data_IF_571662186943
#
_entry.id   IF_571662186943
#
_cell.length_a   1.000
_cell.length_b   1.000
_cell.length_c   1.000
_cell.angle_alpha   90.00
_cell.angle_beta   90.00
_cell.angle_gamma   90.00
#
_symmetry.space_group_name_H-M   'P 1'
#
loop_
_entity.id
_entity.type
_entity.pdbx_description
1 polymer ?
#
# COMPACT_ATOMS: atom_id res chain seq x y z
N UNK A 1 0.29 19.52 -11.25
CA UNK A 1 -1.62 19.73 -10.79
C UNK A 1 -1.84 18.60 -10.64
N UNK A 2 -1.79 18.27 -9.55
CA UNK A 2 -2.33 16.82 -8.92
C UNK A 2 -3.83 17.51 -7.83
N UNK A 3 -4.60 16.40 -8.04
CA UNK A 3 -6.17 17.04 -7.26
C UNK A 3 -7.19 16.72 -8.31
N UNK A 4 -6.90 16.62 -9.62
CA UNK A 4 -8.19 17.32 -10.00
C UNK A 4 -9.17 16.05 -9.95
N UNK A 5 -8.67 14.73 -9.91
CA UNK A 5 -9.75 13.35 -10.07
C UNK A 5 -10.14 12.55 -8.53
N UNK A 6 -10.96 12.77 -7.87
CA UNK A 6 -11.70 11.77 -6.94
C UNK A 6 -12.05 10.69 -7.43
N UNK A 7 -11.80 9.38 -6.23
CA UNK A 7 -12.45 8.44 -6.38
C UNK A 7 -13.41 8.26 -5.16
N UNK A 8 -14.37 7.22 -5.62
CA UNK A 8 -15.52 6.89 -4.24
C UNK A 8 -15.90 5.88 -4.46
N UNK A 9 -15.39 4.75 -3.16
CA UNK A 9 -15.92 3.28 -3.50
C UNK A 9 -17.49 3.64 -2.33
N UNK A 10 -18.03 2.18 -3.13
CA UNK A 10 -19.30 1.86 -1.94
C UNK A 10 -19.55 0.54 -1.94
N UNK A 11 -20.58 0.23 -1.01
CA UNK A 11 -21.56 -1.33 -0.97
C UNK A 11 -21.92 -1.56 -2.02
N UNK A 12 -22.08 -0.79 -2.92
CA UNK A 12 -23.19 -1.14 -4.44
C UNK A 12 -22.11 -1.80 -5.19
N UNK A 13 -20.92 -2.12 -4.75
CA UNK A 13 -19.50 -2.46 -5.70
C UNK A 13 -19.37 -1.77 -6.73
N UNK A 14 -19.14 -0.70 -6.55
CA UNK A 14 -19.05 0.33 -7.84
C UNK A 14 -18.03 1.10 -7.53
N UNK A 15 -17.40 1.89 -7.95
CA UNK A 15 -16.25 2.75 -8.01
C UNK A 15 -16.87 3.99 -8.55
N UNK A 16 -16.95 4.90 -8.37
CA UNK A 16 -17.13 6.19 -8.77
C UNK A 16 -15.94 6.93 -9.36
N UNK A 17 -15.50 7.52 -10.53
CA UNK A 17 -14.30 8.36 -10.91
C UNK A 17 -14.73 10.12 -10.93
N UNK A 18 -14.81 10.54 -10.34
CA UNK A 18 -15.04 12.19 -10.11
C UNK A 18 -13.75 12.76 -10.81
N UNK A 19 -14.28 13.92 -12.00
CA UNK A 19 -12.91 15.12 -12.11
C UNK A 19 -14.02 16.50 -11.24
N UNK A 20 -12.82 16.95 -10.55
CA UNK A 20 -12.95 17.82 -9.46
C UNK A 20 -12.87 19.40 -10.49
N UNK A 21 -13.31 20.36 -10.85
CA UNK A 21 -12.83 21.45 -11.00
C UNK A 21 -12.66 22.68 -10.20
N UNK A 22 -12.10 23.35 -10.77
CA UNK A 22 -11.24 24.45 -9.56
C UNK A 22 -12.43 25.35 -8.52
N UNK A 23 -13.47 25.90 -9.18
CA UNK A 23 -14.66 25.90 -8.22
C UNK A 23 -15.61 25.21 -7.30
N UNK A 24 -14.71 23.56 -6.93
CA UNK A 24 -15.44 23.02 -6.62
C UNK A 24 -16.69 21.90 -6.63
N UNK A 25 -16.85 22.12 -7.96
CA UNK A 25 -18.14 21.46 -8.66
C UNK A 25 -17.43 20.06 -8.93
N UNK A 26 -17.72 19.08 -8.75
CA UNK A 26 -17.81 17.39 -9.53
C UNK A 26 -18.63 17.33 -10.48
N UNK A 27 -17.81 16.30 -11.49
CA UNK A 27 -18.56 15.88 -12.25
C UNK A 27 -18.35 13.92 -12.41
N UNK A 28 -19.37 12.84 -13.04
CA UNK A 28 -19.03 11.47 -12.76
C UNK A 28 -18.60 11.56 -14.13
N UNK A 29 -16.88 10.90 -14.09
CA UNK A 29 -16.23 10.57 -15.24
C UNK A 29 -16.30 9.40 -15.60
N UNK A 30 -16.51 7.91 -14.82
CA UNK A 30 -16.75 7.12 -15.00
C UNK A 30 -16.88 6.35 -13.66
N UNK A 31 -17.90 5.03 -14.07
CA UNK A 31 -18.04 4.02 -13.04
C UNK A 31 -17.72 2.94 -13.13
N UNK A 32 -17.02 2.51 -12.78
CA UNK A 32 -16.23 1.45 -12.79
C UNK A 32 -16.75 0.05 -11.70
N UNK A 33 -16.47 -1.46 -12.43
CA UNK A 33 -17.44 -2.35 -12.07
C UNK A 33 -16.25 -2.92 -11.84
N UNK A 34 -16.55 -4.39 -11.43
CA UNK A 34 -15.68 -5.96 -11.15
C UNK A 34 -16.07 -6.34 -10.35
N UNK A 35 -16.22 -5.80 -9.01
CA UNK A 35 -16.23 -6.82 -7.66
C UNK A 35 -17.31 -7.31 -7.78
N UNK A 36 -17.36 -8.20 -6.93
CA UNK A 36 -18.53 -8.92 -6.57
C UNK A 36 -19.19 -8.96 -5.31
N UNK A 37 -18.12 -8.33 -4.58
CA UNK A 37 -18.79 -7.82 -2.94
C UNK A 37 -18.62 -6.18 -2.56
N UNK A 38 -19.29 -5.90 -1.35
CA UNK A 38 -18.93 -4.39 -1.13
C UNK A 38 -16.87 -3.97 -1.26
N UNK A 39 -17.14 -2.66 -2.17
CA UNK A 39 -16.10 -2.05 -2.10
C UNK A 39 -15.38 -0.98 -0.90
N UNK A 40 -14.20 -1.76 -0.03
CA UNK A 40 -14.13 -1.24 1.04
C UNK A 40 -12.96 -0.13 0.83
N UNK A 41 -12.13 -0.04 0.08
CA UNK A 41 -10.89 1.03 0.37
C UNK A 41 -10.74 1.01 -1.36
N UNK A 42 -10.23 2.20 -1.82
CA UNK A 42 -9.15 2.91 -2.99
C UNK A 42 -8.09 3.70 -3.13
N UNK A 43 -6.96 3.37 -3.33
CA UNK A 43 -5.80 4.00 -3.78
C UNK A 43 -5.11 4.19 -4.69
N UNK A 44 -5.26 5.07 -5.27
CA UNK A 44 -4.13 6.28 -6.07
C UNK A 44 -2.84 5.72 -6.09
N UNK A 45 -1.96 5.37 -7.55
CA UNK A 45 -0.60 5.36 -7.49
C UNK A 45 -0.11 6.51 -8.01
N UNK A 46 1.31 6.46 -7.74
CA UNK A 46 1.42 7.97 -8.18
C UNK A 46 1.76 7.65 -9.32
N UNK A 47 1.87 9.04 -9.73
CA UNK A 47 1.44 9.82 -11.75
C UNK A 47 2.76 9.21 -12.23
N UNK A 48 3.47 9.05 -11.78
CA UNK A 48 4.76 8.81 -12.38
C UNK A 48 4.58 7.76 -13.33
N UNK A 49 3.85 6.36 -13.02
CA UNK A 49 3.13 5.30 -13.57
C UNK A 49 1.90 5.69 -14.60
N UNK A 50 1.87 6.68 -14.57
CA UNK A 50 0.34 6.87 -15.31
C UNK A 50 -0.79 6.93 -14.24
N UNK A 51 -2.35 7.49 -14.70
CA UNK A 51 -3.38 7.53 -13.64
C UNK A 51 -4.00 5.38 -13.46
N UNK A 52 -3.37 5.68 -12.30
CA UNK A 52 -3.75 3.70 -12.10
C UNK A 52 -4.87 4.12 -10.32
N UNK A 53 -5.45 3.26 -10.23
CA UNK A 53 -6.56 3.13 -9.15
C UNK A 53 -6.12 1.70 -8.62
N UNK A 54 -6.51 1.13 -7.53
CA UNK A 54 -6.51 0.34 -6.82
C UNK A 54 -7.59 0.15 -6.40
N UNK A 55 -8.33 -1.40 -5.64
CA UNK A 55 -9.55 -1.31 -4.86
C UNK A 55 -9.50 -2.50 -4.55
N UNK A 56 -9.99 -2.67 -3.28
CA UNK A 56 -10.10 -3.61 -2.56
C UNK A 56 -11.33 -4.00 -1.72
N UNK A 57 -11.91 -5.32 -1.73
CA UNK A 57 -13.25 -5.89 -1.43
C UNK A 57 -13.20 -6.66 -0.72
N UNK A 58 -14.83 -6.88 -0.10
CA UNK A 58 -15.18 -8.10 0.97
C UNK A 58 -15.21 -9.35 0.04
N UNK A 59 -15.33 -9.55 -1.17
CA UNK A 59 -14.97 -10.59 -2.38
C UNK A 59 -13.99 -10.98 -2.34
N UNK A 60 -12.77 -10.78 -1.34
CA UNK A 60 -11.22 -11.69 -1.33
C UNK A 60 -10.53 -10.81 -2.77
N UNK A 61 -10.93 -9.72 -3.49
CA UNK A 61 -10.14 -9.70 -4.33
C UNK A 61 -9.31 -8.03 -4.51
N UNK A 62 -8.45 -7.74 -4.76
CA UNK A 62 -7.94 -6.50 -5.54
C UNK A 62 -7.80 -6.59 -6.94
N UNK A 63 -8.34 -5.16 -7.47
CA UNK A 63 -8.54 -4.96 -8.61
C UNK A 63 -7.59 -4.06 -8.97
N UNK A 64 -7.07 -3.73 -9.98
CA UNK A 64 -5.83 -2.50 -10.40
C UNK A 64 -6.49 -2.22 -11.72
N UNK A 65 -7.22 -0.70 -11.96
CA UNK A 65 -7.40 -0.22 -12.54
C UNK A 65 -6.96 1.17 -13.08
N UNK A 66 -6.96 1.28 -15.14
CA UNK A 66 -5.73 2.19 -15.79
C UNK A 66 -7.06 3.06 -16.26
N UNK A 67 -6.55 4.52 -16.36
CA UNK A 67 -6.56 4.94 -17.52
C UNK A 67 -5.39 5.34 -18.75
N UNK A 68 -6.34 4.89 -20.13
CA UNK A 68 -5.39 4.90 -21.30
C UNK A 68 -5.84 6.23 -21.84
N UNK A 69 -7.02 7.12 -21.92
CA UNK A 69 -7.38 8.21 -22.31
C UNK A 69 -8.51 8.56 -21.37
N UNK A 70 -8.85 10.30 -21.49
CA UNK A 70 -9.62 10.35 -20.49
C UNK A 70 -11.34 9.88 -20.47
N UNK A 71 -11.74 9.16 -19.05
CA UNK A 71 -12.94 8.69 -19.31
C UNK A 71 -12.94 7.33 -20.06
N UNK A 72 -11.58 6.54 -20.36
CA UNK A 72 -11.16 5.44 -20.99
C UNK A 72 -10.82 5.04 -20.01
N UNK A 73 -11.68 3.78 -19.10
CA UNK A 73 -11.26 3.22 -18.05
C UNK A 73 -11.09 1.47 -18.25
N UNK A 74 -9.78 0.80 -17.78
CA UNK A 74 -10.02 -0.70 -17.92
C UNK A 74 -9.17 -1.17 -16.94
N UNK A 75 -9.72 -2.69 -16.46
CA UNK A 75 -8.87 -2.84 -15.74
C UNK A 75 -7.34 -3.61 -15.67
N UNK A 76 -6.78 -3.47 -15.75
CA UNK A 76 -5.10 -3.95 -15.81
C UNK A 76 -4.68 -4.95 -15.01
N UNK A 77 -5.16 -5.49 -14.15
CA UNK A 77 -4.67 -6.63 -13.11
C UNK A 77 -6.27 -6.92 -12.67
N UNK A 78 -6.47 -8.23 -12.33
CA UNK A 78 -7.54 -8.93 -12.05
C UNK A 78 -6.73 -9.87 -10.52
N UNK A 79 -7.10 -9.36 -9.39
CA UNK A 79 -5.76 -10.45 -8.45
C UNK A 79 -7.41 -11.05 -7.66
N UNK A 80 -8.33 -11.90 -8.35
CA UNK A 80 -9.41 -12.69 -7.76
C UNK A 80 -8.57 -13.32 -6.80
N UNK A 81 -9.83 -13.83 -5.86
CA UNK A 81 -9.33 -15.29 -4.94
C UNK A 81 -7.89 -14.81 -4.49
N UNK A 82 -7.53 -13.81 -4.09
CA UNK A 82 -6.26 -13.90 -3.14
C UNK A 82 -6.12 -14.09 -2.20
N UNK A 83 -7.71 -13.45 -1.32
CA UNK A 83 -7.42 -14.07 -0.26
C UNK A 83 -8.62 -14.63 0.17
N UNK A 84 -8.94 -15.98 0.99
CA UNK A 84 -9.96 -16.20 1.66
C UNK A 84 -11.33 -15.81 2.39
N UNK A 85 -10.89 -14.39 2.49
CA UNK A 85 -11.38 -13.56 3.30
C UNK A 85 -11.83 -12.08 3.30
N UNK A 86 -12.37 -10.98 3.56
CA UNK A 86 -12.31 -9.55 3.03
C UNK A 86 -10.98 -8.90 3.27
N UNK A 87 -11.05 -8.07 1.98
CA UNK A 87 -9.86 -7.13 1.75
C UNK A 87 -9.99 -6.00 2.63
N UNK A 88 -9.60 -5.72 3.46
CA UNK A 88 -9.93 -4.08 4.03
C UNK A 88 -9.63 -3.18 3.60
N UNK A 89 -8.28 -3.33 3.44
CA UNK A 89 -7.33 -2.12 3.64
C UNK A 89 -6.72 -2.40 2.05
N UNK A 90 -6.40 -0.95 1.35
CA UNK A 90 -5.49 -1.19 0.08
C UNK A 90 -4.43 0.31 -0.35
N UNK A 91 -3.07 0.24 -0.21
CA UNK A 91 -2.05 1.42 -0.16
C UNK A 91 -0.89 0.74 -1.12
N UNK A 92 -0.69 1.78 -2.18
CA UNK A 92 0.55 2.12 -2.82
C UNK A 92 1.26 2.48 -1.90
N UNK A 93 2.45 1.47 -2.69
CA UNK A 93 4.21 1.59 -2.42
C UNK A 93 4.68 3.51 -2.52
N UNK A 94 5.27 3.83 -1.57
CA UNK A 94 6.72 5.02 -2.64
C UNK A 94 6.79 4.63 -3.98
N UNK A 95 6.58 6.03 -4.64
CA UNK A 95 7.07 5.47 -6.04
C UNK A 95 8.81 5.08 -6.44
N UNK A 96 9.26 5.34 -5.39
CA UNK A 96 10.94 5.30 -5.24
C UNK A 96 10.83 3.55 -5.38
N UNK A 97 9.93 2.60 -4.63
CA UNK A 97 10.26 1.42 -4.41
C UNK A 97 9.79 0.59 -6.15
N UNK A 98 9.27 1.34 -6.75
CA UNK A 98 8.32 0.97 -7.83
C UNK A 98 6.71 0.95 -7.84
N UNK A 99 6.28 0.36 -8.57
CA UNK A 99 4.29 0.50 -8.61
C UNK A 99 4.60 -0.84 -7.90
N UNK A 100 3.66 -0.56 -6.75
CA UNK A 100 3.61 -2.01 -5.65
C UNK A 100 2.40 -1.68 -5.08
N UNK A 101 1.84 -2.38 -4.73
CA UNK A 101 0.70 -2.23 -3.70
C UNK A 101 0.75 -3.19 -2.37
N UNK A 102 0.44 -2.94 -1.01
CA UNK A 102 -0.07 -3.79 -0.05
C UNK A 102 -1.52 -3.92 0.11
N UNK A 103 -2.15 -5.02 0.09
CA UNK A 103 -3.61 -5.30 0.62
C UNK A 103 -3.57 -5.92 1.71
N UNK A 104 -4.21 -5.50 2.74
CA UNK A 104 -4.86 -6.12 4.37
C UNK A 104 -6.00 -7.08 4.00
N UNK A 105 -6.11 -8.41 4.63
CA UNK A 105 -7.00 -8.96 4.68
C UNK A 105 -7.47 -9.61 6.21
N UNK A 106 -8.56 -9.66 6.05
CA UNK A 106 -8.73 -10.71 7.33
C UNK A 106 -8.72 -12.03 7.58
N UNK A 107 -7.92 -12.57 6.75
CA UNK A 107 -7.72 -14.14 6.98
C UNK A 107 -5.94 -14.02 7.62
N UNK A 108 -5.60 -13.34 7.84
CA UNK A 108 -4.55 -12.76 8.33
C UNK A 108 -3.40 -12.41 7.94
N UNK A 109 -3.21 -12.40 5.96
CA UNK A 109 -2.15 -12.28 5.37
C UNK A 109 -2.34 -10.98 5.08
N UNK A 110 -1.31 -10.01 5.03
CA UNK A 110 -0.96 -9.28 3.95
C UNK A 110 -0.76 -9.67 1.92
N UNK A 111 -1.12 -9.17 0.84
CA UNK A 111 -0.72 -9.43 -0.37
C UNK A 111 0.24 -7.97 -0.57
N UNK A 112 1.20 -8.35 -1.14
CA UNK A 112 2.23 -7.69 -1.68
C UNK A 112 1.95 -7.39 -3.26
N UNK A 113 1.15 -6.85 -4.45
CA UNK A 113 1.31 -7.00 -5.38
C UNK A 113 2.02 -6.03 -5.88
N UNK A 114 3.57 -6.66 -7.07
CA UNK A 114 4.34 -5.72 -7.34
C UNK A 114 4.09 -5.90 -9.18
N UNK A 115 4.10 -4.74 -9.70
CA UNK A 115 4.01 -4.28 -10.76
C UNK A 115 5.71 -5.05 -11.63
N UNK A 116 6.03 -5.84 -12.66
CA UNK A 116 7.00 -6.25 -13.57
C UNK A 116 7.15 -5.39 -14.60
N UNK A 117 7.63 -3.82 -15.17
CA UNK A 117 7.20 -3.19 -16.25
C UNK A 117 7.96 -3.95 -17.46
N UNK A 118 8.82 -4.25 -17.62
CA UNK A 118 9.27 -5.40 -18.60
C UNK A 118 8.63 -6.19 -18.97
N UNK A 119 7.85 -7.30 -18.41
CA UNK A 119 7.19 -8.60 -18.77
C UNK A 119 5.36 -7.77 -18.48
N UNK A 120 5.18 -6.45 -18.04
CA UNK A 120 3.81 -6.16 -18.09
C UNK A 120 2.56 -7.02 -17.05
N UNK A 121 3.38 -8.27 -15.95
CA UNK A 121 2.73 -8.77 -15.14
C UNK A 121 3.00 -8.62 -13.98
N UNK A 122 1.88 -8.86 -13.06
CA UNK A 122 1.85 -8.74 -11.50
C UNK A 122 2.48 -9.94 -11.06
N UNK A 123 3.06 -9.63 -10.29
CA UNK A 123 3.52 -10.83 -8.95
C UNK A 123 2.56 -10.42 -7.62
N UNK A 124 2.44 -11.67 -6.94
CA UNK A 124 2.58 -11.33 -5.39
C UNK A 124 3.03 -12.15 -4.69
N UNK A 125 3.60 -11.58 -3.28
CA UNK A 125 4.27 -12.19 -2.22
C UNK A 125 2.89 -12.01 -0.96
N UNK A 126 2.76 -12.95 0.18
CA UNK A 126 2.02 -12.76 0.80
C UNK A 126 3.28 -13.07 2.22
N UNK A 127 2.39 -11.85 3.29
CA UNK A 127 3.44 -11.74 4.96
C UNK A 127 2.00 -12.34 5.55
N UNK A 128 2.52 -13.40 6.51
CA UNK A 128 1.67 -14.07 7.33
C UNK A 128 1.99 -13.32 8.62
N UNK A 129 0.91 -12.03 9.52
CA UNK A 129 0.74 -10.99 10.37
C UNK A 129 0.22 -11.88 11.26
N UNK A 130 -0.84 -11.84 11.70
CA UNK A 130 -2.03 -11.95 12.31
C UNK A 130 -3.12 -13.16 12.23
N UNK A 131 -3.05 -14.25 12.77
CA UNK A 131 -4.79 -14.91 12.33
C UNK A 131 -6.08 -14.59 12.48
N UNK A 132 -5.98 -13.83 13.58
CA UNK A 132 -7.21 -12.51 13.78
C UNK A 132 -7.76 -11.71 12.32
N UNK A 133 -6.73 -11.79 11.57
CA UNK A 133 -7.36 -10.79 10.21
C UNK A 133 -6.78 -9.40 10.78
N UNK A 134 -6.72 -8.36 9.51
CA UNK A 134 -5.58 -7.13 9.20
C UNK A 134 -6.34 -6.36 9.22
N UNK A 135 -6.85 -5.11 9.82
CA UNK A 135 -7.92 -4.07 9.65
C UNK A 135 -7.34 -3.07 8.61
N UNK A 136 -5.54 -3.02 8.77
CA UNK A 136 -5.18 -1.72 7.63
C UNK A 136 -3.86 -2.03 7.64
N UNK A 137 -2.79 -1.73 6.58
CA UNK A 137 -1.75 -0.96 6.29
C UNK A 137 -1.68 0.37 6.12
N UNK A 138 -0.45 0.62 5.76
CA UNK A 138 0.31 1.65 5.46
C UNK A 138 1.50 1.99 5.00
N UNK A 139 2.19 2.43 4.40
CA UNK A 139 3.05 2.63 3.77
C UNK A 139 4.28 3.39 4.59
N UNK A 140 5.37 3.44 4.74
CA UNK A 140 6.64 4.16 5.73
C UNK A 140 7.16 5.24 4.29
N UNK A 141 7.09 6.76 4.56
CA UNK A 141 6.89 6.95 3.15
C UNK A 141 8.30 6.99 3.06
N UNK A 142 9.29 7.54 1.53
CA UNK A 142 10.73 7.31 1.28
C UNK A 142 11.51 8.43 2.16
N UNK A 143 12.76 7.73 2.71
CA UNK A 143 13.64 8.76 3.29
C UNK A 143 13.06 9.15 4.81
N UNK A 144 12.13 8.73 5.00
CA UNK A 144 11.71 8.80 6.22
C UNK A 144 12.12 8.16 7.90
N UNK A 145 12.85 7.48 7.41
CA UNK A 145 13.92 6.95 8.12
C UNK A 145 15.38 7.70 8.12
N UNK A 146 15.28 8.58 9.05
CA UNK A 146 16.73 8.83 9.50
C UNK A 146 17.85 7.73 10.40
N UNK A 147 18.74 7.39 9.77
CA UNK A 147 20.10 6.58 10.69
C UNK A 147 20.41 7.77 10.49
N UNK A 148 21.61 8.52 11.79
CA UNK A 148 22.48 9.22 12.43
C UNK A 148 23.65 8.58 11.32
N UNK A 149 24.00 9.18 10.13
CA UNK A 149 25.34 8.66 9.99
C UNK A 149 26.17 9.34 10.59
N UNK A 150 27.35 7.98 11.41
CA UNK A 150 28.71 8.46 12.78
C UNK A 150 29.28 9.76 11.61
N UNK A 151 29.68 10.30 12.71
CA UNK A 151 30.81 11.69 12.26
C UNK A 151 31.85 10.87 11.64
N UNK A 152 32.09 11.48 10.03
CA UNK A 152 33.33 11.06 9.69
C UNK A 152 34.51 11.53 10.50
N UNK A 153 35.25 10.03 10.79
CA UNK A 153 35.86 10.21 11.58
C UNK A 153 37.19 10.47 10.56
N UNK A 154 38.38 11.61 10.77
CA UNK A 154 39.22 12.21 9.70
C UNK A 154 40.06 10.65 9.68
N UNK A 155 40.10 10.83 8.13
CA UNK A 155 41.28 9.51 7.86
C UNK A 155 39.93 7.98 7.33
N UNK A 156 39.01 7.80 7.65
CA UNK A 156 38.19 7.20 7.33
C UNK A 156 37.73 7.60 6.23
N UNK A 157 37.50 6.85 5.27
CA UNK A 157 36.19 6.84 3.62
C UNK A 157 34.85 7.23 4.17
N UNK A 158 34.06 7.87 4.05
CA UNK A 158 32.70 8.23 4.24
C UNK A 158 32.12 6.96 4.43
N UNK A 159 31.48 7.22 4.86
CA UNK A 159 30.43 5.56 4.87
C UNK A 159 29.33 5.59 3.73
N UNK A 160 29.19 4.09 3.30
CA UNK A 160 28.81 4.47 2.20
C UNK A 160 27.22 4.85 2.66
N UNK A 161 26.28 5.62 1.66
CA UNK A 161 24.48 5.11 2.37
C UNK A 161 23.72 4.15 1.56
N UNK A 162 23.61 3.24 3.10
CA UNK A 162 22.79 1.96 2.98
C UNK A 162 21.26 2.43 1.94
N UNK A 163 20.81 1.03 1.49
CA UNK A 163 20.15 1.55 0.30
C UNK A 163 18.68 1.67 1.17
N UNK A 164 17.90 2.62 0.91
CA UNK A 164 16.72 2.50 1.18
C UNK A 164 15.67 1.71 1.06
N UNK A 165 15.05 0.67 2.35
CA UNK A 165 14.53 0.12 2.34
C UNK A 165 12.84 0.16 2.41
N UNK A 166 11.78 -0.38 1.62
CA UNK A 166 10.47 -0.63 1.69
C UNK A 166 10.03 -0.90 3.02
N UNK A 167 9.34 -0.14 3.87
CA UNK A 167 8.97 -0.56 5.03
C UNK A 167 7.34 -0.16 5.02
N UNK A 168 6.50 -1.05 5.69
CA UNK A 168 5.26 -0.96 6.03
C UNK A 168 4.50 -1.56 7.18
N UNK A 169 3.64 -0.41 7.70
CA UNK A 169 3.04 -1.07 8.88
C UNK A 169 1.40 -2.06 8.75
N UNK A 170 0.98 -2.77 9.67
CA UNK A 170 0.01 -3.37 9.46
C UNK A 170 -0.93 -3.48 10.70
N UNK A 171 -1.87 -3.20 11.02
CA UNK A 171 -2.97 -3.09 12.14
C UNK A 171 -4.00 -4.45 12.15
N UNK A 172 -3.86 -5.27 13.27
CA UNK A 172 -4.56 -6.25 13.44
C UNK A 172 -5.46 -5.73 14.24
N UNK A 173 -6.52 -7.28 14.06
CA UNK A 173 -7.73 -7.49 15.02
C UNK A 173 -7.37 -8.27 16.38
N UNK A 174 -6.13 -8.25 16.66
CA UNK A 174 -5.51 -8.64 17.91
C UNK A 174 -5.23 -7.39 18.77
N UNK A 175 -5.63 -5.82 18.22
CA UNK A 175 -5.00 -4.84 19.10
C UNK A 175 -3.57 -4.38 18.42
N UNK A 176 -2.62 -5.41 18.08
CA UNK A 176 -1.39 -4.73 17.84
C UNK A 176 -0.78 -4.21 16.66
N UNK A 177 0.08 -3.55 16.32
CA UNK A 177 1.00 -3.16 15.11
C UNK A 177 1.90 -3.51 15.28
N UNK A 178 2.40 -4.42 13.63
CA UNK A 178 3.27 -4.81 13.47
C UNK A 178 3.98 -4.08 12.43
N UNK A 179 5.28 -3.88 12.12
CA UNK A 179 6.28 -2.87 11.00
C UNK A 179 7.16 -3.89 10.70
N UNK A 180 7.26 -3.84 9.19
CA UNK A 180 7.74 -4.69 7.92
C UNK A 180 8.69 -4.14 7.34
N UNK A 181 9.89 -4.87 6.76
CA UNK A 181 10.59 -4.14 6.28
C UNK A 181 11.22 -5.22 5.20
N UNK A 182 11.06 -4.32 3.86
CA UNK A 182 11.70 -5.85 2.90
C UNK A 182 13.44 -5.55 3.04
N UNK A 183 13.78 -6.59 2.96
CA UNK A 183 15.43 -6.47 2.72
C UNK A 183 15.62 -6.13 0.70
N UNK A 184 16.55 -6.49 1.00
CA UNK A 184 17.33 -5.69 -0.32
C UNK A 184 17.21 -7.11 -1.50
N UNK A 185 17.11 -8.43 -0.92
CA UNK A 185 16.69 -9.80 -1.63
C UNK A 185 15.17 -9.85 -1.80
N UNK A 186 14.24 -8.88 -1.57
CA UNK A 186 12.61 -8.77 -1.49
C UNK A 186 12.13 -9.47 -0.47
N UNK A 187 12.87 -10.05 0.09
CA UNK A 187 12.55 -11.00 1.67
C UNK A 187 11.19 -10.23 2.38
N UNK A 188 10.71 -10.15 3.10
CA UNK A 188 10.03 -9.46 4.00
C UNK A 188 10.20 -9.72 5.64
N UNK A 189 10.68 -9.17 6.66
CA UNK A 189 11.22 -9.47 7.91
C UNK A 189 10.05 -8.98 8.78
N UNK A 190 9.49 -9.07 9.74
CA UNK A 190 9.21 -8.27 10.67
C UNK A 190 9.85 -7.63 11.92
N UNK A 191 10.00 -6.47 11.90
CA UNK A 191 10.69 -5.44 12.67
C UNK A 191 10.39 -5.79 14.11
N UNK A 192 11.27 -5.86 15.22
CA UNK A 192 11.20 -5.61 16.52
C UNK A 192 10.76 -4.39 16.95
N UNK A 193 9.27 -4.40 17.49
CA UNK A 193 9.45 -2.77 17.90
C UNK A 193 10.36 -2.79 19.23
N UNK A 194 11.57 -1.78 19.22
CA UNK A 194 12.28 -1.86 20.49
C UNK A 194 11.39 -0.87 21.66
N UNK A 195 11.11 -1.65 22.61
CA UNK A 195 10.62 -1.35 24.00
C UNK A 195 11.09 -0.10 24.50
N UNK A 196 10.11 0.53 24.29
CA UNK A 196 10.36 1.99 25.41
C UNK A 196 10.87 1.31 26.76
N UNK A 197 11.88 1.94 26.41
CA UNK A 197 12.98 1.92 28.22
C UNK A 197 11.95 1.57 29.06
N UNK A 198 11.65 0.94 29.85
CA UNK A 198 10.43 1.30 30.71
C UNK A 198 10.66 1.83 31.90
N UNK A 199 9.78 3.08 32.25
CA UNK A 199 10.33 3.77 33.51
C UNK A 199 10.73 3.00 34.52
N UNK A 200 11.82 3.02 35.40
CA UNK A 200 12.36 2.45 35.99
C UNK A 200 11.78 2.50 37.44
N UNK A 201 10.88 1.52 37.92
CA UNK A 201 9.82 1.49 39.33
C UNK A 201 11.33 1.36 40.34
N UNK A 202 11.99 2.90 40.63
CA UNK A 202 12.70 2.90 41.64
C UNK A 202 13.20 4.22 41.75
N UNK A 203 12.21 5.11 42.48
CA UNK A 203 12.83 6.34 43.18
C UNK A 203 12.35 6.08 44.60
N UNK A 204 13.36 5.63 45.54
CA UNK A 204 12.93 5.34 47.00
C UNK A 204 12.73 6.82 47.99
#
# INVERSE_FOLDING_TARGET
>A
FYGAKMATCSSDRTIKICNVSADGSYEVSATLQGHEGPVWQVSWAHPKFGVILASCSFDGSVLIFGESRPREWTILHQARQLHESSVNGVAFCPHEFGLQCAAASSDGRVSILTHNPTQQTWSVDYLQDCPMGINAVSWAPAGAYYKPTPAAVEGEEPPTPEPELARLVTAGCDNSLRFWQCTTTGEWTQQSVPQCASDSPNAH
#
